data_IF_439412420444
#
_entry.id   IF_439412420444
#
_cell.length_a   1.000
_cell.length_b   1.000
_cell.length_c   1.000
_cell.angle_alpha   90.00
_cell.angle_beta   90.00
_cell.angle_gamma   90.00
#
_symmetry.space_group_name_H-M   'P 1'
#
loop_
_entity.id
_entity.type
_entity.pdbx_description
1 polymer ?
#
# COMPACT_ATOMS: atom_id res chain seq x y z
N UNK A 1 -1.86 -18.18 -6.11
CA UNK A 1 -1.60 -16.60 -6.79
C UNK A 1 -1.47 -15.18 -5.82
N UNK A 2 -1.10 -14.11 -6.14
CA UNK A 2 -0.59 -13.16 -5.85
C UNK A 2 -2.11 -12.17 -5.45
N UNK A 3 -1.73 -11.76 -3.99
CA UNK A 3 -3.22 -10.51 -4.21
C UNK A 3 -2.58 -9.20 -4.97
N UNK A 4 -3.48 -8.47 -4.96
CA UNK A 4 -3.15 -7.06 -5.51
C UNK A 4 -2.40 -6.14 -3.85
N UNK A 5 -2.25 -5.34 -4.37
CA UNK A 5 -1.91 -4.34 -3.12
C UNK A 5 -2.72 -4.06 -2.17
N UNK A 6 -4.27 -3.53 -2.84
CA UNK A 6 -4.95 -3.14 -1.79
C UNK A 6 -5.71 -3.69 -0.94
N UNK A 7 -5.17 -5.61 -1.78
CA UNK A 7 -5.90 -5.87 -0.66
C UNK A 7 -5.15 -6.49 0.53
N UNK A 8 -3.90 -6.45 0.01
CA UNK A 8 -2.96 -6.67 1.32
C UNK A 8 -2.67 -5.82 2.20
N UNK A 9 -3.30 -4.38 1.85
CA UNK A 9 -3.26 -3.50 2.82
C UNK A 9 -4.52 -3.26 3.64
N UNK A 10 -5.47 -4.02 3.50
CA UNK A 10 -6.80 -4.05 3.58
C UNK A 10 -6.90 -5.21 5.07
N UNK A 11 -5.60 -6.32 4.50
CA UNK A 11 -5.91 -7.49 5.40
C UNK A 11 -4.93 -7.12 6.57
N UNK A 12 -4.23 -6.08 6.45
CA UNK A 12 -3.11 -6.04 7.28
C UNK A 12 -3.29 -5.11 8.21
N UNK A 13 -4.28 -4.17 7.89
CA UNK A 13 -5.19 -3.15 8.61
C UNK A 13 -4.89 -1.25 8.96
N UNK A 14 -4.01 -1.47 7.42
CA UNK A 14 -3.58 -0.15 6.83
C UNK A 14 -4.57 0.57 6.22
N UNK A 15 -5.43 0.02 5.63
CA UNK A 15 -6.45 0.89 5.08
C UNK A 15 -7.61 0.09 5.20
N UNK A 16 -8.53 0.24 5.34
CA UNK A 16 -10.41 -0.63 4.97
C UNK A 16 -10.71 -0.77 3.88
N UNK A 17 -11.81 -1.09 3.87
CA UNK A 17 -12.93 -1.52 2.23
C UNK A 17 -12.97 -0.36 1.78
N UNK A 18 -13.50 0.67 2.41
CA UNK A 18 -14.04 2.21 2.03
C UNK A 18 -13.06 2.91 1.64
N UNK A 19 -11.56 2.82 2.33
CA UNK A 19 -10.61 3.45 1.78
C UNK A 19 -10.45 3.08 0.53
N UNK A 20 -10.27 1.67 0.67
CA UNK A 20 -9.63 0.89 -0.67
C UNK A 20 -10.38 1.21 -1.72
N UNK A 21 -11.73 1.43 -1.80
CA UNK A 21 -12.25 1.48 -3.29
C UNK A 21 -12.32 3.35 -3.36
N UNK A 22 -12.20 3.98 -2.75
CA UNK A 22 -12.13 5.36 -2.65
C UNK A 22 -10.47 5.62 -3.70
N UNK A 23 -9.61 4.74 -3.16
CA UNK A 23 -8.45 4.68 -3.68
C UNK A 23 -8.24 4.47 -4.97
N UNK A 24 -8.56 3.34 -5.68
CA UNK A 24 -9.54 2.80 -6.82
C UNK A 24 -9.78 4.15 -7.56
N UNK A 25 -10.68 4.47 -7.03
CA UNK A 25 -11.73 5.54 -8.05
C UNK A 25 -10.45 6.60 -7.80
N UNK A 26 -10.13 6.82 -7.46
CA UNK A 26 -8.89 7.90 -7.88
C UNK A 26 -7.39 7.68 -8.53
N UNK A 27 -7.27 6.14 -8.50
CA UNK A 27 -5.96 5.58 -9.22
C UNK A 27 -6.61 5.76 -10.50
N UNK A 28 -7.93 5.00 -11.03
CA UNK A 28 -8.57 5.38 -12.10
C UNK A 28 -9.03 7.00 -12.97
N UNK A 29 -8.94 7.61 -12.16
CA UNK A 29 -9.05 9.11 -12.77
C UNK A 29 -7.73 9.60 -12.79
N UNK A 30 -6.72 9.42 -11.85
CA UNK A 30 -5.59 9.74 -12.23
C UNK A 30 -4.41 9.32 -12.76
N UNK A 31 -4.90 8.32 -13.19
CA UNK A 31 -3.60 7.14 -13.71
C UNK A 31 -2.35 6.83 -13.31
N UNK A 32 -2.85 6.81 -11.80
CA UNK A 32 -1.69 6.43 -10.96
C UNK A 32 -1.37 5.09 -10.30
N UNK A 33 -0.50 4.54 -9.79
CA UNK A 33 -0.71 3.44 -9.02
C UNK A 33 -1.31 3.50 -7.98
N UNK A 34 -1.85 2.61 -7.58
CA UNK A 34 -2.52 2.44 -6.27
C UNK A 34 -2.15 2.92 -4.96
N UNK A 35 -1.18 2.37 -4.64
CA UNK A 35 -0.17 2.82 -3.61
C UNK A 35 0.12 4.47 -3.43
N UNK A 36 0.10 5.06 -4.69
CA UNK A 36 -0.24 6.37 -5.02
C UNK A 36 -1.11 7.14 -4.46
N UNK A 37 -2.13 6.43 -5.32
CA UNK A 37 -3.55 7.36 -4.55
C UNK A 37 -4.29 7.15 -3.26
N UNK A 38 -3.63 5.94 -2.54
CA UNK A 38 -3.53 5.90 -1.07
C UNK A 38 -3.06 6.83 -0.25
N UNK A 39 -1.22 7.19 -0.71
CA UNK A 39 -0.56 8.34 0.01
C UNK A 39 -1.36 9.75 -0.40
N UNK A 40 -2.25 9.65 -1.63
CA UNK A 40 -2.42 10.87 -1.89
C UNK A 40 -3.83 11.75 -1.15
N UNK A 41 -4.35 10.16 -1.10
CA UNK A 41 -5.77 10.49 -0.13
C UNK A 41 -5.43 10.61 1.05
N UNK A 42 -4.20 10.13 1.71
CA UNK A 42 -3.86 10.46 3.05
C UNK A 42 -4.56 9.17 3.68
N UNK A 43 -4.86 8.25 3.29
CA UNK A 43 -4.93 6.92 3.95
C UNK A 43 -3.81 6.26 4.74
N UNK A 44 -2.79 6.27 4.04
CA UNK A 44 -2.25 5.38 4.61
C UNK A 44 -0.66 6.44 3.92
N UNK A 45 0.80 6.13 4.45
CA UNK A 45 1.92 7.00 4.29
C UNK A 45 2.76 5.90 3.35
N UNK A 46 3.96 6.33 2.51
CA UNK A 46 4.72 4.92 2.19
C UNK A 46 5.21 4.23 2.83
N UNK A 47 5.81 4.75 4.06
CA UNK A 47 6.01 3.90 4.86
C UNK A 47 5.45 2.93 5.23
N UNK A 48 4.10 3.29 5.35
CA UNK A 48 2.72 2.08 5.78
C UNK A 48 2.91 0.88 4.78
N UNK A 49 2.73 1.58 3.74
CA UNK A 49 2.26 0.65 2.74
C UNK A 49 4.11 -0.24 2.56
N UNK A 50 5.10 0.12 2.08
CA UNK A 50 5.76 -0.60 2.21
C UNK A 50 5.71 -1.56 3.48
N UNK A 51 6.03 -1.25 4.31
CA UNK A 51 5.63 -2.36 5.89
C UNK A 51 4.87 -3.82 5.64
N UNK A 52 3.72 -2.93 5.21
CA UNK A 52 2.29 -3.73 4.99
C UNK A 52 3.10 -4.86 4.04
N UNK A 53 3.52 -4.23 2.92
CA UNK A 53 4.05 -5.44 1.76
C UNK A 53 5.05 -6.26 2.03
N UNK A 54 6.18 -5.53 3.06
CA UNK A 54 7.22 -6.81 3.40
C UNK A 54 6.40 -7.72 4.98
N UNK A 55 5.53 -7.34 5.15
CA UNK A 55 5.29 -8.29 6.41
C UNK A 55 4.53 -9.78 5.41
N UNK A 56 3.88 -9.20 3.87
CA UNK A 56 3.11 -10.10 3.13
C UNK A 56 3.93 -10.85 2.62
N UNK A 57 5.46 -10.46 2.26
CA UNK A 57 5.75 -10.97 1.46
C UNK A 57 7.30 -11.71 1.99
N UNK A 58 7.76 -11.35 3.02
CA UNK A 58 8.19 -11.51 3.77
C UNK A 58 9.54 -11.38 3.52
N UNK A 59 9.66 -10.42 3.14
CA UNK A 59 11.02 -9.29 2.59
C UNK A 59 11.31 -8.19 3.63
N UNK A 60 12.75 -8.65 3.86
CA UNK A 60 13.03 -7.50 4.85
C UNK A 60 12.67 -5.74 4.31
N UNK A 61 12.18 -5.38 5.13
CA UNK A 61 12.00 -3.89 4.81
C UNK A 61 13.33 -2.98 4.85
N UNK A 62 14.51 -3.14 5.33
CA UNK A 62 15.52 -2.57 5.69
C UNK A 62 16.55 -2.57 4.70
N UNK A 63 15.89 -2.10 3.78
CA UNK A 63 17.37 -2.54 2.47
C UNK A 63 18.48 -1.30 2.98
N UNK A 64 17.20 0.32 3.29
CA UNK A 64 18.09 1.36 3.32
C UNK A 64 18.96 1.24 4.92
N UNK A 65 18.92 0.35 5.78
CA UNK A 65 19.46 0.32 6.67
C UNK A 65 20.73 -0.39 6.60
N UNK A 66 20.01 -1.68 5.63
CA UNK A 66 21.62 -2.40 5.53
C UNK A 66 22.33 -1.95 4.56
N UNK A 67 22.38 -0.54 4.12
CA UNK A 67 23.65 -0.48 3.53
C UNK A 67 24.62 0.23 4.55
N UNK A 68 24.02 0.55 6.01
CA UNK A 68 24.85 1.26 7.26
C UNK A 68 26.77 0.02 7.43
#
# INVERSE_FOLDING_TARGET
>A
MAKKIGEILVENGTIDQEQYKKALRYQQQNKCSLGDAIVKLGFASEEGITLAMSKQFGVPYASKENKV
#
